data_IF_375938343798
#
_entry.id   IF_375938343798
#
_cell.length_a   1.000
_cell.length_b   1.000
_cell.length_c   1.000
_cell.angle_alpha   90.00
_cell.angle_beta   90.00
_cell.angle_gamma   90.00
#
_symmetry.space_group_name_H-M   'P 1'
#
loop_
_entity.id
_entity.type
_entity.pdbx_description
1 polymer ?
#
# COMPACT_ATOMS: atom_id res chain seq x y z
N UNK A 1 -1.37 -26.37 12.82
CA UNK A 1 -2.19 -25.15 13.65
C UNK A 1 -3.57 -25.42 13.56
N UNK A 2 -4.35 -24.58 14.25
CA UNK A 2 -5.60 -25.12 14.42
C UNK A 2 -6.74 -23.77 14.23
N UNK A 3 -7.90 -24.12 13.30
CA UNK A 3 -8.20 -22.85 13.15
C UNK A 3 -9.71 -22.42 13.93
N UNK A 4 -10.02 -21.56 13.80
CA UNK A 4 -11.24 -21.04 14.85
C UNK A 4 -12.01 -22.20 15.69
N UNK A 5 -12.67 -23.14 14.63
CA UNK A 5 -13.17 -24.07 15.03
C UNK A 5 -12.58 -25.31 15.27
N UNK A 6 -11.15 -25.81 15.82
CA UNK A 6 -10.66 -26.60 15.71
C UNK A 6 -10.07 -27.32 14.51
N UNK A 7 -10.33 -27.07 13.31
CA UNK A 7 -9.51 -27.56 12.14
C UNK A 7 -8.25 -27.45 11.90
N UNK A 8 -7.63 -28.61 11.74
CA UNK A 8 -6.50 -28.43 11.33
C UNK A 8 -5.82 -28.07 10.26
N UNK A 9 -4.81 -27.21 10.20
CA UNK A 9 -4.02 -26.50 8.69
C UNK A 9 -2.56 -26.31 8.88
N UNK A 10 -2.15 -26.32 7.77
CA UNK A 10 -0.82 -26.00 7.88
C UNK A 10 -0.58 -24.50 7.47
N UNK A 11 1.05 -23.88 8.17
CA UNK A 11 0.99 -22.03 7.74
C UNK A 11 2.26 -22.74 7.05
N UNK A 12 2.92 -21.48 6.37
CA UNK A 12 4.23 -21.53 5.59
C UNK A 12 4.57 -19.96 5.75
N UNK A 13 5.19 -19.46 6.26
CA UNK A 13 5.06 -17.84 6.78
C UNK A 13 6.63 -17.43 6.45
N UNK A 14 7.21 -16.03 6.04
CA UNK A 14 8.11 -15.82 5.77
C UNK A 14 8.60 -16.41 4.08
N UNK A 15 8.04 -16.61 3.98
CA UNK A 15 8.55 -16.83 2.22
C UNK A 15 8.85 -15.98 0.98
N UNK A 16 10.48 -15.59 0.94
CA UNK A 16 10.68 -14.22 -0.32
C UNK A 16 10.41 -14.68 -1.47
N UNK A 17 9.60 -13.74 -1.91
CA UNK A 17 8.76 -14.02 -3.54
C UNK A 17 9.38 -13.11 -4.13
N UNK A 18 10.43 -12.12 -3.79
CA UNK A 18 11.23 -10.93 -4.13
C UNK A 18 12.77 -11.27 -3.75
N UNK A 19 13.63 -11.06 -4.63
CA UNK A 19 14.95 -10.77 -3.46
C UNK A 19 14.69 -9.21 -2.69
N UNK A 20 15.55 -8.93 -1.86
CA UNK A 20 15.44 -7.87 -0.71
C UNK A 20 15.92 -6.22 -1.99
N UNK A 21 15.03 -5.78 -1.28
CA UNK A 21 15.13 -4.30 -1.74
C UNK A 21 15.72 -3.50 -1.30
N UNK A 22 17.05 -4.02 -0.72
CA UNK A 22 17.80 -2.78 -0.23
C UNK A 22 19.15 -2.69 -1.35
N UNK A 23 19.96 -1.74 -0.69
CA UNK A 23 20.91 -0.82 -1.91
C UNK A 23 20.47 -0.17 -2.81
N UNK A 24 21.10 -0.93 -3.61
CA UNK A 24 20.96 -0.82 -5.65
C UNK A 24 19.52 -1.10 -6.20
N UNK A 25 18.78 -2.20 -5.06
CA UNK A 25 17.54 -2.43 -5.15
C UNK A 25 16.63 -1.50 -4.50
N UNK A 26 17.23 -0.92 -3.84
CA UNK A 26 16.12 0.20 -3.27
C UNK A 26 15.95 0.82 -4.30
N UNK A 27 14.37 1.54 -4.24
CA UNK A 27 13.44 2.70 -4.96
C UNK A 27 13.21 1.62 -6.55
N UNK A 28 14.06 0.46 -6.87
CA UNK A 28 13.66 -0.12 -8.21
C UNK A 28 12.85 -1.05 -8.19
N UNK A 29 12.45 -1.36 -9.47
CA UNK A 29 11.38 -2.38 -9.64
C UNK A 29 11.74 -3.98 -8.58
N UNK A 30 10.93 -4.64 -7.91
CA UNK A 30 11.21 -5.86 -7.31
C UNK A 30 11.51 -6.75 -8.49
N UNK A 31 12.79 -7.72 -7.81
CA UNK A 31 13.42 -8.65 -9.09
C UNK A 31 12.41 -9.77 -8.37
N UNK A 32 12.12 -10.72 -8.93
CA UNK A 32 11.32 -11.78 -8.56
C UNK A 32 12.26 -13.04 -8.00
N UNK A 33 12.08 -13.27 -7.06
CA UNK A 33 12.72 -14.84 -6.68
C UNK A 33 12.04 -15.91 -7.42
N UNK A 34 12.86 -16.42 -8.51
CA UNK A 34 12.86 -17.87 -9.34
C UNK A 34 13.15 -18.29 -8.96
N UNK A 35 14.27 -19.03 -7.84
CA UNK A 35 14.70 -20.50 -7.90
C UNK A 35 15.00 -20.00 -5.90
N UNK A 36 15.37 -21.11 -5.58
CA UNK A 36 15.81 -20.91 -3.87
C UNK A 36 16.61 -22.47 -3.91
N UNK A 37 17.54 -21.74 -3.15
CA UNK A 37 19.41 -22.54 -3.13
C UNK A 37 18.82 -24.25 -2.19
N UNK A 38 17.86 -23.85 -1.25
CA UNK A 38 17.52 -25.03 -0.30
C UNK A 38 16.15 -25.14 0.08
N UNK A 39 16.42 -25.70 1.33
CA UNK A 39 15.05 -25.64 2.16
C UNK A 39 14.70 -24.15 2.59
N UNK A 40 13.40 -23.81 2.24
CA UNK A 40 13.66 -22.59 3.12
C UNK A 40 12.80 -23.09 4.63
N UNK A 41 13.13 -22.05 5.14
CA UNK A 41 12.51 -22.09 7.02
C UNK A 41 11.54 -21.44 6.62
N UNK A 42 10.60 -21.93 7.10
CA UNK A 42 8.91 -21.59 6.99
C UNK A 42 8.20 -21.51 7.72
N UNK A 43 8.48 -21.31 9.16
CA UNK A 43 7.57 -21.73 10.07
C UNK A 43 7.28 -20.17 11.04
N UNK A 44 7.83 -19.32 10.82
CA UNK A 44 8.26 -18.05 11.22
C UNK A 44 7.63 -17.03 10.58
N UNK A 45 6.87 -15.70 10.70
CA UNK A 45 6.87 -14.68 9.95
C UNK A 45 7.86 -13.92 9.74
N UNK A 46 7.91 -13.83 8.40
CA UNK A 46 9.08 -12.76 8.04
C UNK A 46 8.93 -10.97 8.77
N UNK A 47 9.89 -10.08 8.87
CA UNK A 47 9.75 -8.88 8.73
C UNK A 47 8.61 -7.84 8.70
N UNK A 48 7.79 -7.09 9.28
CA UNK A 48 7.47 -6.47 8.56
C UNK A 48 7.67 -4.94 7.34
N UNK A 49 7.33 -5.09 6.44
CA UNK A 49 8.03 -4.04 5.71
C UNK A 49 8.30 -2.26 6.74
N UNK A 50 9.13 -1.42 6.44
CA UNK A 50 9.03 -0.33 7.09
C UNK A 50 8.34 0.65 7.23
N UNK A 51 7.94 1.08 8.49
CA UNK A 51 6.75 1.31 8.82
C UNK A 51 6.61 2.36 10.90
N UNK A 52 6.42 3.26 11.48
CA UNK A 52 6.37 3.91 12.35
C UNK A 52 5.79 2.90 13.29
N UNK A 53 6.65 1.72 14.04
CA UNK A 53 6.60 0.66 15.18
C UNK A 53 6.88 0.41 16.59
N UNK A 54 6.46 0.15 17.33
CA UNK A 54 7.04 -0.22 18.74
C UNK A 54 8.55 -0.75 18.40
N UNK A 55 9.56 -0.58 19.57
CA UNK A 55 10.96 -1.10 19.39
C UNK A 55 11.19 -2.05 19.00
N UNK A 56 10.26 -3.38 19.76
CA UNK A 56 10.73 -4.55 19.82
C UNK A 56 9.44 -5.23 18.31
N UNK A 57 8.81 -4.71 18.05
CA UNK A 57 8.31 -5.48 16.60
C UNK A 57 9.34 -5.63 15.53
N UNK A 58 8.71 -6.91 15.04
CA UNK A 58 10.28 -6.95 14.07
C UNK A 58 9.54 -6.52 12.79
N UNK A 59 10.92 -5.36 11.99
CA UNK A 59 10.34 -4.26 11.02
C UNK A 59 12.04 -4.36 10.65
N UNK A 60 11.96 -4.85 9.12
CA UNK A 60 13.16 -4.70 8.58
C UNK A 60 13.07 -4.37 6.84
N UNK A 61 13.80 -3.46 5.98
CA UNK A 61 13.67 -3.41 4.31
C UNK A 61 13.37 -5.03 3.80
N UNK A 62 13.94 -6.05 3.97
CA UNK A 62 14.37 -7.23 3.31
C UNK A 62 12.65 -8.04 4.09
N UNK A 63 11.34 -7.20 3.56
CA UNK A 63 10.33 -7.54 3.74
C UNK A 63 9.48 -8.42 2.77
N UNK A 64 9.81 -8.21 1.77
CA UNK A 64 8.96 -8.90 0.58
C UNK A 64 8.90 -10.34 0.70
N UNK A 65 7.96 -11.26 1.71
CA UNK A 65 7.55 -12.04 2.09
C UNK A 65 5.95 -12.66 1.77
N UNK A 66 5.74 -13.79 1.82
CA UNK A 66 4.52 -14.15 1.39
C UNK A 66 4.50 -15.52 2.60
N UNK A 67 3.27 -15.52 3.13
CA UNK A 67 2.56 -16.63 3.96
C UNK A 67 1.34 -16.84 3.71
N UNK A 68 1.30 -18.10 3.28
CA UNK A 68 0.72 -19.29 2.52
C UNK A 68 -0.02 -20.13 3.93
N UNK A 69 -1.27 -20.17 3.94
CA UNK A 69 -2.10 -21.32 4.80
C UNK A 69 -3.40 -22.15 4.18
N UNK A 70 -2.88 -23.00 4.73
CA UNK A 70 -3.98 -24.50 3.79
C UNK A 70 -4.19 -26.00 4.86
N UNK A 71 -5.56 -26.16 4.52
CA UNK A 71 -6.28 -27.02 5.33
C UNK A 71 -5.20 -28.24 5.19
N UNK A 72 -4.78 -28.83 6.57
CA UNK A 72 -4.82 -30.21 6.08
C UNK A 72 -5.50 -31.65 5.66
N UNK A 73 -5.75 -31.43 4.47
CA UNK A 73 -6.45 -32.15 3.70
C UNK A 73 -5.65 -33.10 3.24
N UNK A 74 -6.10 -34.80 2.74
CA UNK A 74 -5.95 -35.99 1.99
C UNK A 74 -6.21 -35.65 0.84
N UNK A 75 -6.71 -34.98 0.17
CA UNK A 75 -7.73 -34.34 -0.77
C UNK A 75 -6.31 -34.08 -1.84
N UNK A 76 -6.06 -34.12 -2.95
CA UNK A 76 -5.81 -33.73 -4.22
C UNK A 76 -6.45 -32.55 -4.58
N UNK A 77 -7.28 -31.80 -4.26
CA UNK A 77 -7.91 -30.75 -4.41
C UNK A 77 -7.25 -29.50 -4.97
N UNK A 78 -7.72 -29.40 -6.18
CA UNK A 78 -6.92 -27.81 -6.25
C UNK A 78 -8.03 -26.83 -5.49
N UNK A 79 -7.87 -26.38 -4.49
CA UNK A 79 -8.43 -25.10 -3.59
C UNK A 79 -8.88 -23.98 -3.74
N UNK A 80 -9.86 -23.18 -4.03
CA UNK A 80 -9.75 -21.39 -4.30
C UNK A 80 -8.77 -21.10 -3.56
N UNK A 81 -7.99 -19.52 -4.26
CA UNK A 81 -7.37 -19.00 -3.46
C UNK A 81 -7.35 -17.51 -3.25
N UNK A 82 -7.26 -17.27 -2.07
CA UNK A 82 -7.55 -15.69 -1.38
C UNK A 82 -6.32 -15.39 -1.20
N UNK A 83 -5.99 -14.32 -2.10
CA UNK A 83 -4.60 -13.06 -2.39
C UNK A 83 -5.14 -12.41 -1.40
N UNK A 84 -4.71 -11.84 0.12
CA UNK A 84 -5.33 -10.67 0.92
C UNK A 84 -3.75 -9.79 0.45
N UNK A 85 -4.36 -8.50 0.73
CA UNK A 85 -3.53 -7.08 0.28
C UNK A 85 -4.14 -6.60 1.39
N UNK A 86 -2.66 -6.23 2.60
CA UNK A 86 -3.96 -5.69 3.85
C UNK A 86 -3.52 -4.00 3.36
N UNK A 87 -4.37 -3.61 4.93
CA UNK A 87 -4.85 -1.96 4.60
C UNK A 87 -3.67 -1.21 4.89
N UNK A 88 -3.64 -0.13 5.23
CA UNK A 88 -2.96 0.93 6.02
C UNK A 88 -2.10 2.26 5.35
N UNK A 89 -3.00 2.69 4.43
CA UNK A 89 -2.73 4.12 3.79
C UNK A 89 -1.96 3.72 2.84
N UNK A 90 -1.54 3.07 2.55
CA UNK A 90 -0.30 2.70 1.86
C UNK A 90 1.65 2.79 2.82
N UNK A 91 1.05 2.94 3.59
CA UNK A 91 2.23 3.72 4.89
C UNK A 91 2.71 2.88 6.19
N UNK A 92 1.24 1.54 6.57
CA UNK A 92 1.67 0.78 7.63
C UNK A 92 0.78 -0.43 7.71
N UNK A 93 0.62 -1.28 8.74
CA UNK A 93 0.36 -2.47 8.78
C UNK A 93 0.93 -3.65 8.15
N UNK A 94 0.40 -5.15 7.41
CA UNK A 94 1.74 -5.69 7.45
C UNK A 94 0.45 -6.94 7.12
N UNK A 95 1.38 -7.92 6.17
CA UNK A 95 0.72 -9.31 6.12
C UNK A 95 0.98 -10.64 7.16
N UNK A 96 1.85 -9.87 7.86
CA UNK A 96 2.00 -11.35 9.07
C UNK A 96 0.90 -11.83 10.29
N UNK A 97 0.88 -13.20 10.21
CA UNK A 97 -0.16 -13.38 10.94
C UNK A 97 -0.78 -13.43 12.07
N UNK A 98 0.23 -12.42 13.19
CA UNK A 98 -0.32 -11.37 13.83
C UNK A 98 -1.31 -10.39 13.67
N UNK A 99 -1.49 -10.21 12.41
CA UNK A 99 -2.25 -8.74 12.23
C UNK A 99 -3.36 -9.29 10.63
N UNK A 100 -3.05 -10.37 9.78
CA UNK A 100 -3.56 -10.71 8.51
C UNK A 100 -3.87 -12.09 9.11
N UNK A 101 -4.18 -12.76 10.52
CA UNK A 101 -3.86 -14.13 10.88
C UNK A 101 -5.20 -15.36 10.44
N UNK A 102 -4.44 -16.22 9.87
CA UNK A 102 -5.67 -17.24 9.19
C UNK A 102 -6.73 -17.95 9.59
N UNK A 103 -6.87 -17.65 11.20
CA UNK A 103 -7.35 -18.74 11.87
C UNK A 103 -9.49 -18.82 11.63
N UNK A 104 -9.80 -17.53 10.98
CA UNK A 104 -11.07 -17.72 10.67
C UNK A 104 -11.46 -18.18 9.53
N UNK A 105 -10.93 -17.89 8.44
CA UNK A 105 -10.94 -18.41 6.43
C UNK A 105 -10.53 -19.69 6.41
N UNK A 106 -9.88 -20.78 7.44
CA UNK A 106 -9.40 -21.28 7.16
C UNK A 106 -10.62 -22.14 8.39
N UNK A 107 -11.80 -22.29 8.74
CA UNK A 107 -12.51 -22.95 8.72
C UNK A 107 -12.92 -23.70 7.74
N UNK A 108 -13.02 -23.10 6.52
CA UNK A 108 -13.42 -23.10 5.20
C UNK A 108 -12.19 -23.74 4.19
N UNK A 109 -12.47 -24.15 3.31
CA UNK A 109 -11.83 -24.93 2.12
C UNK A 109 -11.10 -24.01 0.79
N UNK A 110 -10.29 -23.14 1.96
CA UNK A 110 -9.49 -21.76 0.77
C UNK A 110 -8.09 -22.06 1.23
N UNK A 111 -7.07 -21.96 0.01
CA UNK A 111 -5.73 -21.36 0.61
C UNK A 111 -5.47 -19.82 0.78
N UNK A 112 -5.57 -19.36 2.17
CA UNK A 112 -5.04 -18.34 1.90
C UNK A 112 -3.75 -17.63 1.86
N UNK A 113 -3.51 -16.76 1.39
CA UNK A 113 -2.24 -16.32 0.95
C UNK A 113 -2.15 -14.52 1.53
N UNK A 114 -1.27 -14.01 2.15
CA UNK A 114 -0.53 -12.88 2.65
C UNK A 114 0.33 -12.56 2.08
N UNK A 115 0.00 -11.31 2.10
CA UNK A 115 2.00 -10.39 1.64
C UNK A 115 2.67 -9.62 2.59
N UNK A 116 3.50 -9.15 2.28
CA UNK A 116 4.30 -8.08 2.37
C UNK A 116 4.44 -7.08 1.47
N UNK A 117 4.15 -6.13 1.35
CA UNK A 117 4.79 -4.77 0.37
C UNK A 117 5.55 -3.57 0.58
N UNK A 118 6.02 -3.40 -0.45
CA UNK A 118 6.52 -1.97 -0.03
C UNK A 118 5.80 -0.78 0.56
N UNK A 119 6.39 -0.09 1.67
CA UNK A 119 5.39 1.01 2.37
C UNK A 119 5.62 2.22 2.51
N UNK A 120 5.34 3.62 2.20
CA UNK A 120 5.82 4.87 2.42
C UNK A 120 6.58 4.95 0.81
N UNK A 121 7.56 5.97 1.61
CA UNK A 121 9.17 6.15 0.11
C UNK A 121 9.58 5.06 -0.08
N UNK A 122 9.30 3.73 0.37
CA UNK A 122 10.21 2.60 -0.09
C UNK A 122 9.41 1.93 -0.87
N UNK A 123 8.23 2.09 -0.96
CA UNK A 123 7.15 1.68 -1.62
C UNK A 123 7.07 2.66 -3.01
N UNK A 124 7.03 4.31 -2.49
CA UNK A 124 5.78 4.60 -3.47
C UNK A 124 6.69 6.32 -4.19
N UNK A 125 8.04 6.22 -3.46
CA UNK A 125 8.99 7.28 -3.82
C UNK A 125 8.68 7.47 -5.65
N UNK A 126 8.63 8.39 -5.75
CA UNK A 126 7.77 8.70 -7.72
C UNK A 126 8.98 10.40 -7.78
N UNK A 127 10.02 10.02 -8.30
CA UNK A 127 10.68 11.17 -9.20
C UNK A 127 10.22 11.89 -10.62
N UNK A 128 8.95 11.09 -11.23
CA UNK A 128 8.62 11.06 -12.39
C UNK A 128 9.70 11.13 -13.67
N UNK A 129 10.56 10.17 -13.24
CA UNK A 129 11.86 10.27 -14.18
C UNK A 129 12.18 8.67 -14.06
N UNK A 130 13.75 8.45 -14.98
CA UNK A 130 14.03 6.72 -14.61
C UNK A 130 14.51 6.28 -13.71
N UNK A 131 14.94 7.54 -12.92
CA UNK A 131 15.99 7.20 -11.80
C UNK A 131 14.88 6.34 -10.18
N UNK A 132 13.64 7.37 -10.10
CA UNK A 132 12.82 6.78 -9.11
C UNK A 132 11.32 6.48 -10.03
N UNK A 133 11.15 5.74 -10.92
CA UNK A 133 10.06 5.70 -11.23
C UNK A 133 8.78 5.52 -10.69
N UNK A 134 8.87 4.65 -9.23
CA UNK A 134 8.16 4.92 -8.30
C UNK A 134 6.95 3.90 -8.04
N UNK A 135 5.91 3.70 -7.39
CA UNK A 135 5.04 2.66 -7.40
C UNK A 135 5.05 1.26 -7.39
N UNK A 136 6.45 0.73 -6.67
CA UNK A 136 6.98 -0.23 -6.56
C UNK A 136 6.26 -1.05 -5.08
N UNK A 137 5.23 -0.80 -4.46
CA UNK A 137 4.45 -1.15 -3.81
C UNK A 137 3.68 -1.83 -4.68
N UNK A 138 3.06 -1.37 -5.70
CA UNK A 138 1.88 -2.50 -6.22
C UNK A 138 2.55 -3.07 -7.33
N UNK A 139 4.13 -2.99 -7.81
CA UNK A 139 4.90 -3.73 -8.68
C UNK A 139 5.29 -4.99 -7.57
N UNK A 140 5.20 -4.96 -6.25
CA UNK A 140 5.57 -5.99 -5.57
C UNK A 140 4.64 -6.95 -5.27
N UNK A 141 3.40 -6.45 -5.29
CA UNK A 141 2.53 -6.85 -5.66
C UNK A 141 1.62 -8.17 -6.52
N UNK A 142 1.83 -7.93 -7.98
CA UNK A 142 2.36 -8.29 -8.90
C UNK A 142 3.24 -9.43 -8.64
N UNK A 143 4.19 -8.76 -8.62
CA UNK A 143 5.70 -9.75 -8.29
C UNK A 143 4.68 -11.26 -7.65
N UNK A 144 4.38 -10.71 -6.41
CA UNK A 144 3.98 -11.94 -5.44
C UNK A 144 2.28 -12.46 -6.26
N UNK A 145 2.14 -11.89 -6.61
CA UNK A 145 0.61 -12.94 -7.12
C UNK A 145 1.03 -13.43 -8.74
N UNK A 146 2.34 -13.12 -9.34
CA UNK A 146 3.12 -14.03 -10.24
C UNK A 146 3.59 -15.19 -9.39
N UNK A 147 4.57 -14.91 -8.20
CA UNK A 147 4.82 -15.89 -7.09
C UNK A 147 3.39 -17.50 -7.22
N UNK A 148 2.56 -16.53 -6.57
CA UNK A 148 1.25 -17.39 -6.26
C UNK A 148 0.99 -18.20 -7.65
N UNK A 149 1.17 -17.28 -8.94
CA UNK A 149 0.52 -18.31 -10.12
C UNK A 149 2.07 -19.71 -10.48
N UNK A 150 2.78 -19.17 -10.39
CA UNK A 150 4.11 -20.07 -10.34
C UNK A 150 4.14 -21.69 -9.34
N UNK A 151 3.87 -21.47 -7.96
CA UNK A 151 4.00 -22.39 -6.55
C UNK A 151 2.95 -22.44 -5.71
N UNK A 152 1.42 -22.24 -6.05
CA UNK A 152 0.38 -21.93 -5.27
C UNK A 152 -0.23 -23.80 -5.06
N UNK A 153 -0.17 -24.16 -6.65
CA UNK A 153 -0.50 -25.78 -6.76
C UNK A 153 0.58 -26.68 -5.63
N UNK A 154 1.70 -26.36 -5.55
CA UNK A 154 2.83 -26.80 -4.64
C UNK A 154 2.02 -27.43 -2.69
N UNK A 155 0.81 -25.67 -2.88
CA UNK A 155 0.34 -25.79 -1.19
C UNK A 155 -0.86 -26.12 -1.56
N UNK A 156 -1.47 -26.98 -2.55
CA UNK A 156 -2.97 -27.43 -2.72
C UNK A 156 -4.05 -26.23 -3.82
N UNK A 157 -3.59 -25.27 -3.86
CA UNK A 157 -4.22 -24.81 -4.52
C UNK A 157 -4.33 -24.13 -5.79
N UNK A 158 -5.49 -23.29 -6.65
CA UNK A 158 -5.63 -23.52 -7.58
C UNK A 158 -4.89 -22.06 -8.67
N UNK A 159 -3.95 -22.23 -8.99
CA UNK A 159 -3.71 -20.80 -9.59
C UNK A 159 -4.66 -20.29 -10.66
N UNK A 160 -5.67 -20.85 -11.14
CA UNK A 160 -6.68 -20.80 -12.44
C UNK A 160 -8.42 -20.40 -11.46
N UNK A 161 -7.72 -20.30 -10.01
CA UNK A 161 -8.75 -19.76 -9.30
C UNK A 161 -8.84 -19.15 -8.00
N UNK A 162 -7.73 -17.99 -8.63
CA UNK A 162 -7.09 -16.57 -7.64
C UNK A 162 -8.73 -15.86 -7.62
N UNK A 163 -8.74 -14.93 -6.19
CA UNK A 163 -9.44 -14.28 -5.64
C UNK A 163 -8.60 -13.30 -4.61
N UNK A 164 -8.50 -12.15 -5.53
CA UNK A 164 -7.70 -11.08 -4.71
C UNK A 164 -8.62 -10.43 -3.82
N UNK A 165 -8.45 -9.91 -2.29
CA UNK A 165 -8.91 -9.08 -1.65
C UNK A 165 -8.39 -8.41 -0.60
N UNK A 166 -9.23 -7.31 -0.61
CA UNK A 166 -8.07 -6.00 0.19
C UNK A 166 -8.89 -4.97 0.86
N UNK A 167 -8.62 -4.50 1.87
CA UNK A 167 -9.70 -3.72 2.71
C UNK A 167 -8.86 -2.19 2.32
N UNK A 168 -9.80 -1.22 2.45
CA UNK A 168 -8.95 0.11 2.38
C UNK A 168 -7.86 0.49 1.54
N UNK A 169 -6.72 0.87 1.75
CA UNK A 169 -5.83 0.69 0.88
C UNK A 169 -5.60 -0.50 -0.05
N UNK A 170 -6.11 -1.35 0.70
CA UNK A 170 -5.97 -2.88 -0.34
C UNK A 170 -6.94 -2.71 -1.43
N UNK A 171 -8.42 -2.33 -1.02
CA UNK A 171 -8.87 -2.31 -1.75
C UNK A 171 -8.98 -1.42 -2.80
N UNK A 172 -8.17 -0.41 -3.02
CA UNK A 172 -7.62 0.08 -3.84
C UNK A 172 -6.71 -0.45 -4.82
N UNK A 173 -6.17 -1.12 -3.58
CA UNK A 173 -5.07 -2.14 -4.52
C UNK A 173 -5.87 -3.31 -5.51
N UNK A 174 -6.80 -3.61 -5.03
CA UNK A 174 -7.61 -4.83 -5.96
C UNK A 174 -8.37 -3.96 -7.05
N UNK A 175 -8.59 -2.84 -6.96
CA UNK A 175 -9.60 -2.32 -7.53
C UNK A 175 -8.18 -1.90 -8.89
N UNK A 176 -7.01 -1.04 -8.34
CA UNK A 176 -5.75 -1.06 -9.64
C UNK A 176 -5.65 -2.29 -10.46
N UNK A 177 -5.32 -3.32 -9.62
CA UNK A 177 -5.15 -4.68 -10.41
C UNK A 177 -6.02 -5.11 -11.60
N UNK A 178 -6.94 -4.61 -11.23
CA UNK A 178 -8.34 -4.52 -12.41
C UNK A 178 -8.15 -3.99 -13.25
N UNK A 179 -7.53 -2.69 -13.30
CA UNK A 179 -7.23 -2.02 -14.45
C UNK A 179 -5.79 -1.98 -14.75
N UNK A 180 -4.73 -2.66 -14.46
CA UNK A 180 -3.19 -2.68 -14.72
C UNK A 180 -2.96 -3.84 -15.40
N UNK A 181 -2.19 -3.63 -16.84
CA UNK A 181 -2.09 -4.09 -17.83
C UNK A 181 -0.90 -5.38 -16.86
N UNK A 182 -0.21 -5.04 -16.00
CA UNK A 182 0.58 -6.20 -15.55
C UNK A 182 0.31 -7.25 -14.51
N UNK A 183 -1.06 -7.16 -14.52
CA UNK A 183 -1.80 -8.09 -13.45
C UNK A 183 -2.62 -8.68 -14.14
N UNK A 184 -2.85 -8.80 -15.46
CA UNK A 184 -3.66 -9.86 -16.44
C UNK A 184 -3.56 -10.81 -16.64
N UNK A 185 -4.08 -11.95 -16.35
CA UNK A 185 -4.35 -13.48 -15.67
C UNK A 185 -3.47 -13.79 -14.80
N UNK A 186 -3.69 -12.89 -13.58
CA UNK A 186 -3.15 -13.03 -12.45
C UNK A 186 -4.30 -13.26 -11.41
N UNK A 187 -5.39 -13.20 -11.47
CA UNK A 187 -6.35 -13.75 -10.79
C UNK A 187 -7.56 -13.53 -11.46
N UNK A 188 -8.90 -14.25 -10.86
CA UNK A 188 -9.76 -14.35 -11.24
C UNK A 188 -11.21 -14.31 -10.52
N UNK A 189 -11.22 -13.23 -9.43
CA UNK A 189 -12.20 -12.41 -9.09
C UNK A 189 -11.71 -11.20 -7.97
N UNK A 190 -12.63 -10.47 -7.74
CA UNK A 190 -11.96 -9.86 -6.50
C UNK A 190 -13.05 -9.09 -5.61
N UNK A 191 -12.36 -8.72 -4.61
CA UNK A 191 -13.12 -8.17 -3.47
C UNK A 191 -12.63 -6.82 -2.82
N UNK A 192 -13.51 -5.94 -2.98
CA UNK A 192 -12.70 -4.42 -2.26
C UNK A 192 -13.87 -4.25 -1.37
N UNK A 193 -12.82 -3.98 -0.14
CA UNK A 193 -13.66 -3.70 0.94
C UNK A 193 -13.39 -2.28 1.05
N UNK A 194 -14.48 -1.35 1.52
CA UNK A 194 -13.84 -0.14 2.20
C UNK A 194 -13.10 1.23 1.46
N UNK A 195 -13.01 0.79 0.17
CA UNK A 195 -11.88 1.59 -0.86
C UNK A 195 -12.08 1.67 -2.16
N UNK A 196 -11.75 3.03 -2.69
CA UNK A 196 -12.03 3.26 -4.23
C UNK A 196 -10.82 3.54 -4.94
N UNK A 197 -10.23 2.94 -6.11
CA UNK A 197 -9.30 3.73 -6.81
C UNK A 197 -10.05 5.22 -7.76
N UNK A 198 -11.45 5.23 -7.74
CA UNK A 198 -12.03 6.28 -8.23
C UNK A 198 -12.07 7.35 -7.77
N UNK A 199 -11.17 8.09 -7.31
CA UNK A 199 -10.81 9.71 -7.08
C UNK A 199 -11.95 10.18 -8.03
N UNK A 200 -12.26 11.67 -7.32
CA UNK A 200 -12.68 12.64 -8.02
C UNK A 200 -12.08 13.86 -8.63
N UNK A 201 -10.99 13.72 -8.06
CA UNK A 201 -9.73 14.45 -8.78
C UNK A 201 -8.70 12.96 -9.58
N UNK A 202 -8.24 13.93 -10.88
CA UNK A 202 -7.42 12.77 -11.78
C UNK A 202 -6.13 12.60 -10.99
N UNK A 203 -5.90 11.40 -10.85
CA UNK A 203 -4.21 10.75 -10.27
C UNK A 203 -3.41 11.67 -11.13
N UNK A 204 -2.29 12.13 -10.09
CA UNK A 204 -1.18 12.64 -10.35
C UNK A 204 0.04 12.17 -11.60
N UNK A 205 0.55 12.45 -12.27
CA UNK A 205 1.31 11.56 -13.02
C UNK A 205 2.63 11.48 -12.62
N UNK A 206 3.07 12.06 -11.22
CA UNK A 206 4.57 12.27 -10.44
C UNK A 206 4.05 12.64 -8.85
N UNK A 207 5.21 12.49 -8.24
CA UNK A 207 5.28 12.77 -6.72
C UNK A 207 6.19 13.52 -6.38
N UNK A 208 7.07 14.07 -6.86
CA UNK A 208 8.49 15.06 -6.83
C UNK A 208 8.20 15.86 -5.66
N UNK A 209 7.03 16.67 -5.78
CA UNK A 209 7.20 17.24 -4.40
C UNK A 209 6.93 16.84 -2.79
N UNK A 210 6.43 15.34 -3.04
CA UNK A 210 6.86 14.18 -2.09
C UNK A 210 7.96 13.73 -2.15
N UNK A 211 8.99 13.61 -3.01
CA UNK A 211 10.14 12.91 -3.09
C UNK A 211 11.38 13.90 -2.24
N UNK A 212 10.74 15.23 -2.76
CA UNK A 212 11.49 16.84 -2.23
C UNK A 212 11.23 16.54 -0.93
N UNK A 213 9.72 16.62 -0.54
CA UNK A 213 9.55 16.41 1.26
C UNK A 213 10.81 15.34 1.94
N UNK A 214 10.28 14.07 1.24
CA UNK A 214 11.04 12.73 2.06
C UNK A 214 12.39 13.63 1.76
N UNK A 215 13.26 14.01 1.11
CA UNK A 215 14.01 14.05 1.40
C UNK A 215 14.89 14.94 2.50
N UNK A 216 14.10 16.33 2.28
CA UNK A 216 14.10 17.16 3.92
C UNK A 216 14.15 16.88 4.88
N UNK A 217 12.97 15.80 5.49
CA UNK A 217 12.65 15.40 6.36
C UNK A 217 13.83 14.57 7.02
N UNK A 218 14.50 13.72 6.25
CA UNK A 218 15.52 12.72 6.44
C UNK A 218 17.03 13.83 6.15
N UNK A 219 17.53 15.44 5.91
CA UNK A 219 18.03 15.80 5.92
C UNK A 219 19.11 15.48 4.64
N UNK A 220 18.11 15.16 3.76
CA UNK A 220 18.76 14.49 2.48
C UNK A 220 18.55 16.44 1.54
N UNK A 221 20.03 16.40 0.78
CA UNK A 221 19.91 17.62 -0.11
C UNK A 221 18.49 17.15 -1.20
N UNK A 222 18.15 18.02 -1.75
CA UNK A 222 16.57 17.78 -2.60
C UNK A 222 16.70 18.72 -3.68
N UNK A 223 17.54 18.79 -4.81
CA UNK A 223 18.28 20.20 -5.94
C UNK A 223 17.91 19.11 -6.96
N UNK A 224 17.84 18.02 -7.10
CA UNK A 224 17.11 17.08 -8.40
C UNK A 224 17.03 15.68 -7.76
N UNK A 225 15.93 14.66 -9.16
CA UNK A 225 15.72 13.53 -8.44
C UNK A 225 16.85 13.08 -8.24
N UNK A 226 18.33 12.93 -9.19
CA UNK A 226 19.39 11.92 -9.07
C UNK A 226 19.94 11.95 -7.54
N UNK A 227 20.10 13.66 -7.01
CA UNK A 227 20.60 13.88 -5.76
C UNK A 227 20.18 13.35 -4.52
N UNK A 228 18.71 13.61 -4.58
CA UNK A 228 17.65 13.00 -3.66
C UNK A 228 17.71 11.51 -3.54
N UNK A 229 17.42 10.64 -4.61
CA UNK A 229 17.30 9.11 -4.64
C UNK A 229 18.83 8.53 -4.14
N UNK A 230 19.69 8.83 -4.35
CA UNK A 230 21.07 8.59 -3.75
C UNK A 230 21.13 8.60 -2.45
N UNK A 231 21.40 10.20 -2.08
CA UNK A 231 21.37 10.26 -0.90
C UNK A 231 20.02 9.39 0.15
N UNK A 232 18.58 9.12 -0.39
CA UNK A 232 18.03 8.44 0.50
C UNK A 232 18.15 7.01 0.59
N UNK A 233 19.12 6.52 -0.05
CA UNK A 233 19.70 5.10 -0.43
C UNK A 233 20.68 4.90 0.82
N UNK A 234 21.61 6.32 1.00
CA UNK A 234 22.83 6.01 2.04
C UNK A 234 21.74 5.93 3.59
N UNK A 235 20.60 6.40 3.60
CA UNK A 235 19.30 6.42 5.04
C UNK A 235 18.98 4.91 5.49
N UNK A 236 19.35 5.27 6.80
CA UNK A 236 18.85 3.74 7.34
C UNK A 236 17.17 3.36 6.90
N UNK A 237 16.57 2.66 7.22
CA UNK A 237 15.31 2.17 6.19
C UNK A 237 14.45 2.93 7.55
N UNK A 238 14.98 2.60 8.87
CA UNK A 238 13.89 2.78 9.64
C UNK A 238 14.23 4.49 9.75
N UNK A 239 14.58 5.38 9.45
CA UNK A 239 14.48 6.91 9.58
C UNK A 239 13.81 7.08 8.54
N UNK A 240 13.73 6.49 7.44
CA UNK A 240 12.61 6.34 5.93
C UNK A 240 11.43 5.72 6.68
N UNK A 241 10.95 4.86 7.41
CA UNK A 241 9.52 4.42 7.97
C UNK A 241 9.35 5.55 8.78
N UNK A 242 10.33 5.65 9.88
CA UNK A 242 9.71 6.75 11.06
C UNK A 242 9.31 8.60 10.71
N UNK A 243 10.03 8.72 9.26
CA UNK A 243 9.27 10.15 9.08
C UNK A 243 8.06 10.08 8.73
N UNK A 244 6.66 9.07 8.43
CA UNK A 244 5.93 9.26 8.19
C UNK A 244 5.20 10.60 9.12
N UNK A 245 5.69 10.67 10.37
CA UNK A 245 4.58 11.87 10.89
C UNK A 245 5.41 13.19 10.69
N UNK A 246 6.63 13.20 9.47
CA UNK A 246 6.68 14.54 9.22
C UNK A 246 5.95 15.09 7.69
N UNK A 247 5.35 14.16 7.58
CA UNK A 247 4.72 14.67 6.02
C UNK A 247 2.99 15.02 7.03
N UNK A 248 2.55 14.80 7.71
CA UNK A 248 1.48 15.81 8.81
C UNK A 248 1.60 17.01 8.77
N UNK A 249 2.66 17.34 9.22
CA UNK A 249 3.26 19.01 9.73
C UNK A 249 3.50 20.00 9.28
N UNK A 250 3.23 20.10 7.71
CA UNK A 250 3.46 21.23 6.60
C UNK A 250 2.23 21.75 6.70
N UNK A 251 1.48 22.45 7.47
CA UNK A 251 0.99 23.98 6.97
C UNK A 251 1.08 24.79 7.49
N UNK A 252 2.53 25.11 8.29
CA UNK A 252 3.12 26.36 8.45
C UNK A 252 4.64 26.55 7.85
N UNK A 253 4.35 26.90 6.63
CA UNK A 253 5.70 28.13 6.16
C UNK A 253 5.67 29.05 6.91
N UNK A 254 6.47 29.72 7.10
CA UNK A 254 6.43 30.72 7.77
C UNK A 254 6.22 32.32 6.61
N UNK A 255 6.11 31.55 5.45
CA UNK A 255 5.65 33.01 4.64
C UNK A 255 4.11 33.05 4.65
N UNK A 256 3.08 31.94 5.38
CA UNK A 256 1.63 32.34 5.12
C UNK A 256 1.26 33.33 5.94
N UNK A 257 2.15 33.17 7.52
CA UNK A 257 1.91 33.99 8.95
C UNK A 257 2.29 35.78 8.30
N UNK A 258 2.68 36.34 7.20
CA UNK A 258 2.21 37.41 6.54
C UNK A 258 0.80 37.94 6.58
N UNK A 259 0.02 36.51 5.88
CA UNK A 259 -1.39 37.27 5.46
C UNK A 259 -2.23 36.98 6.35
N UNK A 260 -1.97 36.33 7.82
CA UNK A 260 -2.89 36.50 9.03
C UNK A 260 -2.78 37.26 9.94
N UNK A 261 -1.59 38.52 9.63
CA UNK A 261 -1.68 39.66 10.41
C UNK A 261 -2.74 40.71 9.64
N UNK A 262 -3.24 41.00 8.81
CA UNK A 262 -3.89 41.81 8.06
C UNK A 262 -5.31 41.61 8.38
N UNK A 263 -5.78 40.83 8.27
CA UNK A 263 -7.07 40.14 8.34
C UNK A 263 -7.87 40.22 9.50
N UNK A 264 -7.98 41.05 10.45
CA UNK A 264 -8.91 41.31 11.23
C UNK A 264 -9.95 42.50 10.96
N UNK A 265 -10.24 43.06 10.21
CA UNK A 265 -11.54 43.80 9.98
C UNK A 265 -12.45 44.13 8.65
N UNK A 266 -13.57 43.60 8.31
CA UNK A 266 -14.46 43.49 7.38
C UNK A 266 -15.21 42.04 6.92
N UNK A 267 -16.08 41.90 7.37
CA UNK A 267 -17.34 41.69 7.07
C UNK A 267 -17.36 41.08 5.80
N UNK A 268 -18.25 39.70 5.10
CA UNK A 268 -18.87 39.74 4.16
C UNK A 268 -18.56 40.04 2.61
N UNK A 269 -17.65 39.38 1.76
CA UNK A 269 -18.11 39.24 0.78
C UNK A 269 -17.42 37.91 0.27
N UNK A 270 -18.20 37.40 -1.09
CA UNK A 270 -18.51 36.34 -1.92
C UNK A 270 -17.14 36.20 -2.42
N UNK A 271 -16.24 35.09 -2.65
CA UNK A 271 -15.04 35.02 -3.02
C UNK A 271 -15.42 33.56 -3.92
N UNK A 272 -15.06 33.75 -5.02
CA UNK A 272 -15.90 32.75 -6.51
C UNK A 272 -14.84 31.23 -5.35
N UNK A 273 -15.54 30.34 -5.66
CA UNK A 273 -14.95 28.88 -5.26
C UNK A 273 -13.66 28.30 -5.91
N UNK A 274 -12.85 29.13 -6.61
CA UNK A 274 -11.72 28.38 -7.16
C UNK A 274 -10.27 28.27 -7.00
N UNK A 275 -9.97 28.52 -5.57
CA UNK A 275 -8.78 28.71 -5.24
C UNK A 275 -8.63 28.48 -3.43
N UNK A 276 -9.50 27.59 -2.59
CA UNK A 276 -9.12 27.37 -1.18
C UNK A 276 -8.77 25.92 -1.35
N UNK A 277 -7.64 25.48 -1.69
CA UNK A 277 -7.35 24.40 -1.43
C UNK A 277 -7.28 24.18 0.45
N UNK A 278 -8.81 23.51 0.71
CA UNK A 278 -8.36 23.50 2.37
C UNK A 278 -7.77 22.45 2.52
N UNK A 279 -6.31 22.81 2.60
CA UNK A 279 -5.49 21.08 3.07
C UNK A 279 -5.78 21.16 4.41
N UNK A 280 -6.46 19.87 4.58
CA UNK A 280 -6.69 19.44 5.74
C UNK A 280 -5.33 19.23 6.57
N UNK A 281 -5.96 19.67 7.88
CA UNK A 281 -4.67 19.60 8.94
C UNK A 281 -4.27 18.31 9.89
N UNK A 282 -5.19 17.21 9.64
CA UNK A 282 -5.04 15.95 9.84
C UNK A 282 -4.94 14.79 9.57
N UNK A 283 -4.20 14.18 8.96
CA UNK A 283 -4.87 12.62 8.72
C UNK A 283 -5.20 12.31 7.08
N UNK A 284 -3.43 12.42 6.04
CA UNK A 284 -3.92 12.14 4.80
C UNK A 284 -4.15 10.35 4.67
N UNK A 285 -5.75 10.03 4.35
CA UNK A 285 -5.71 8.36 4.53
C UNK A 285 -5.22 8.11 3.44
N UNK A 286 -4.65 8.53 2.35
CA UNK A 286 -2.83 8.80 2.09
C UNK A 286 -2.16 9.43 1.61
N UNK A 287 -0.84 9.40 2.09
CA UNK A 287 0.64 9.98 2.15
C UNK A 287 0.63 9.94 0.19
N UNK A 288 0.74 8.79 -0.07
CA UNK A 288 1.43 8.52 -1.13
C UNK A 288 0.07 8.17 -2.12
N UNK A 289 -0.27 8.53 -2.86
CA UNK A 289 -1.36 8.23 -3.74
C UNK A 289 -0.91 7.86 -5.05
N UNK A 290 -1.90 6.85 -5.51
CA UNK A 290 -1.22 5.93 -6.82
C UNK A 290 -1.50 7.03 -8.27
N UNK A 291 -0.19 6.64 -9.07
CA UNK A 291 0.30 7.70 -10.06
C UNK A 291 -0.34 6.71 -11.32
N UNK A 292 -0.84 7.44 -12.48
CA UNK A 292 -0.76 7.70 -13.88
C UNK A 292 1.38 7.70 -14.28
N UNK A 293 0.91 6.07 -15.09
CA UNK A 293 3.16 6.17 -15.21
C UNK A 293 2.93 7.18 -16.75
N UNK A 294 4.01 7.58 -16.80
CA UNK A 294 4.40 8.19 -18.46
C UNK A 294 5.11 6.85 -18.56
N UNK A 295 5.60 7.12 -20.28
CA UNK A 295 6.35 6.07 -20.64
C UNK A 295 7.10 6.02 -20.61
N UNK A 296 8.28 5.50 -19.93
CA UNK A 296 9.70 5.67 -20.08
C UNK A 296 10.59 4.44 -20.51
N UNK A 297 9.64 3.75 -21.33
CA UNK A 297 10.40 2.55 -21.93
C UNK A 297 10.31 0.81 -20.90
N UNK A 298 9.42 1.47 -19.70
CA UNK A 298 9.72 0.33 -18.81
C UNK A 298 7.88 -0.06 -18.74
N UNK A 299 7.81 -1.18 -18.48
CA UNK A 299 6.18 -2.10 -17.91
C UNK A 299 6.00 -1.04 -16.88
N UNK A 300 4.49 -0.56 -17.49
CA UNK A 300 3.79 0.17 -16.96
C UNK A 300 2.64 -0.47 -15.69
N UNK A 301 2.66 -0.41 -14.53
CA UNK A 301 1.31 -0.24 -13.69
C UNK A 301 0.37 0.22 -13.94
N UNK A 302 -0.02 1.32 -14.20
CA UNK A 302 -1.11 1.94 -14.88
C UNK A 302 -0.71 3.26 -15.77
N UNK A 303 -1.25 2.69 -17.04
CA UNK A 303 -0.97 3.66 -18.19
C UNK A 303 -1.42 4.98 -17.97
N UNK A 304 -2.67 4.63 -17.87
CA UNK A 304 -3.72 5.79 -17.85
C UNK A 304 -4.64 5.98 -16.63
N UNK A 305 -5.56 6.70 -16.51
CA UNK A 305 -6.29 6.81 -15.35
C UNK A 305 -7.18 5.65 -15.19
N UNK A 306 -7.74 5.19 -14.27
CA UNK A 306 -8.54 4.23 -13.72
C UNK A 306 -9.98 4.28 -14.63
N UNK A 307 -10.58 5.21 -14.50
CA UNK A 307 -11.69 5.64 -15.12
C UNK A 307 -11.99 5.56 -16.41
N UNK A 308 -10.70 5.75 -17.28
CA UNK A 308 -10.76 5.83 -18.41
C UNK A 308 -10.71 4.41 -18.64
N UNK A 309 -9.54 3.19 -18.16
CA UNK A 309 -10.10 2.14 -18.71
C UNK A 309 -11.09 1.72 -18.25
N UNK A 310 -12.23 1.91 -17.47
CA UNK A 310 -13.20 1.63 -17.10
C UNK A 310 -14.33 1.81 -18.15
N UNK A 311 -14.09 3.39 -18.95
CA UNK A 311 -15.96 3.75 -19.58
C UNK A 311 -15.07 3.34 -21.08
N UNK A 312 -13.72 2.74 -21.27
CA UNK A 312 -13.43 2.02 -22.95
C UNK A 312 -13.88 0.08 -22.24
N UNK A 313 -14.85 -0.09 -21.53
CA UNK A 313 -14.28 -1.52 -21.08
C UNK A 313 -13.55 -2.25 -21.05
N UNK A 314 -12.25 -1.91 -20.90
CA UNK A 314 -11.08 -2.52 -21.29
C UNK A 314 -10.24 -3.00 -19.50
N UNK A 315 -10.97 -2.61 -18.76
CA UNK A 315 -10.23 -3.73 -17.32
C UNK A 315 -11.05 -4.65 -17.60
N UNK A 316 -10.09 -5.82 -16.54
CA UNK A 316 -10.22 -7.00 -16.30
C UNK A 316 -11.44 -7.42 -16.11
N UNK A 317 -12.08 -8.17 -16.98
CA UNK A 317 -13.37 -9.27 -17.22
C UNK A 317 -13.81 -9.95 -15.40
N UNK A 318 -13.70 -9.86 -14.61
CA UNK A 318 -13.97 -10.67 -13.36
C UNK A 318 -14.58 -10.19 -12.55
N UNK A 319 -15.56 -11.26 -11.96
CA UNK A 319 -16.26 -11.14 -11.33
C UNK A 319 -15.94 -10.42 -9.75
N UNK A 320 -16.29 -9.52 -9.19
CA UNK A 320 -16.15 -8.05 -7.96
C UNK A 320 -17.36 -8.33 -7.25
N UNK A 321 -16.93 -7.77 -5.99
CA UNK A 321 -17.76 -7.92 -4.91
C UNK A 321 -17.00 -6.23 -3.80
N UNK A 322 -17.97 -5.57 -3.97
CA UNK A 322 -17.71 -4.46 -3.27
C UNK A 322 -18.47 -3.76 -2.11
N UNK A 323 -17.75 -3.40 -1.10
CA UNK A 323 -18.66 -3.40 0.28
C UNK A 323 -18.07 -2.27 0.61
N UNK A 324 -18.77 -1.62 1.67
CA UNK A 324 -18.24 -0.45 2.47
C UNK A 324 -19.31 -0.85 4.17
N UNK A 325 -18.57 -0.07 4.88
CA UNK A 325 -19.65 -0.07 6.59
C UNK A 325 -20.60 0.81 6.52
N UNK A 326 -21.40 1.39 7.36
CA UNK A 326 -22.62 1.98 7.25
C UNK A 326 -21.75 3.50 7.62
N UNK A 327 -21.17 3.46 8.80
CA UNK A 327 -20.69 4.58 9.18
C UNK A 327 -18.79 5.13 9.36
N UNK A 328 -18.44 4.54 8.13
CA UNK A 328 -17.19 5.15 7.18
C UNK A 328 -16.80 6.07 8.22
N UNK A 329 -15.75 6.29 8.35
CA UNK A 329 -15.03 7.70 9.17
C UNK A 329 -15.82 8.36 10.34
N UNK A 330 -16.11 7.45 11.16
CA UNK A 330 -17.23 8.27 12.27
C UNK A 330 -16.27 8.40 13.18
N UNK A 331 -15.38 7.64 13.17
CA UNK A 331 -14.69 7.52 14.65
C UNK A 331 -13.93 8.83 14.22
N UNK A 332 -13.10 9.19 12.78
CA UNK A 332 -12.27 10.35 12.68
C UNK A 332 -13.02 11.40 12.97
N UNK A 333 -14.64 11.52 12.16
CA UNK A 333 -15.21 12.98 12.63
C UNK A 333 -15.15 13.14 14.27
N UNK A 334 -15.61 12.07 14.98
CA UNK A 334 -15.90 12.24 16.52
C UNK A 334 -14.81 12.80 17.03
N UNK A 335 -13.63 11.75 16.61
CA UNK A 335 -12.39 12.48 17.51
C UNK A 335 -12.01 14.04 16.97
N UNK A 336 -12.41 14.56 15.66
CA UNK A 336 -11.56 15.68 15.25
C UNK A 336 -12.86 16.98 15.82
N UNK A 337 -14.11 16.31 16.09
CA UNK A 337 -15.46 17.16 16.78
C UNK A 337 -14.45 17.52 17.89
N UNK A 338 -14.18 16.25 18.95
CA UNK A 338 -13.81 16.06 20.02
C UNK A 338 -12.54 17.05 20.72
N UNK A 339 -12.00 17.09 19.39
CA UNK A 339 -10.46 18.00 20.17
C UNK A 339 -11.02 19.11 19.54
N UNK A 340 -11.40 19.23 18.67
CA UNK A 340 -12.19 21.03 18.35
C UNK A 340 -12.58 21.77 19.81
N UNK A 341 -13.98 20.97 20.25
CA UNK A 341 -14.11 21.35 21.37
C UNK A 341 -13.14 21.37 22.44
N UNK A 342 -12.44 20.84 22.54
CA UNK A 342 -11.56 20.80 23.58
C UNK A 342 -10.52 22.24 23.76
N UNK A 343 -9.84 22.81 22.31
CA UNK A 343 -9.14 23.21 22.23
C UNK A 343 -9.74 24.52 22.19
N UNK A 344 -11.36 24.52 21.86
CA UNK A 344 -11.83 25.98 22.26
C UNK A 344 -12.46 26.26 23.48
N UNK A 345 -11.75 25.18 24.60
CA UNK A 345 -12.57 25.09 26.00
C UNK A 345 -10.97 25.57 26.38
N UNK A 346 -9.97 25.40 26.01
CA UNK A 346 -8.74 26.19 26.45
C UNK A 346 -8.21 27.55 26.02
N UNK A 347 -9.26 27.72 25.24
CA UNK A 347 -8.97 29.22 25.08
C UNK A 347 -9.53 30.47 25.29
N UNK A 348 -11.05 30.12 26.44
CA UNK A 348 -11.62 30.59 27.33
C UNK A 348 -10.95 31.63 28.09
#
# INVERSE_FOLDING_TARGET
MKSRRGRSFQAYRGIRYAHAPVGELRFQPPKPMLKYEGVVNATDDGPACPLPAPPDYPVDEDCLTINVYTPTSNSSASLPVIFFIHPGGFYSMTGRSDLAGPHYLLDRDVVLVTINYRLGSLGFLSTGDKIAPGKNGFRDQVVAMQWVQRNIRAFGGDPNLVTIAGCSAGSISVMLHMVSPMSKGLFHRGISMSGSSMSQDPLPDNLYDLAVKQARLVGCPADNSTVIVECLKTKPWRELGDSLRGFRLFAASEDKLSCWSRLHLQLLAIAPIDSISVEWGFDPVGVWPPVVERDLGHQRFLTEQPADTLRRNAAHTTPHLISQTTDEFFWSAYSSYTYHNYFLSLLG
#
